data_IF_100545292792
#
_entry.id   IF_100545292792
#
_cell.length_a   1.000
_cell.length_b   1.000
_cell.length_c   1.000
_cell.angle_alpha   90.00
_cell.angle_beta   90.00
_cell.angle_gamma   90.00
#
_symmetry.space_group_name_H-M   'P 1'
#
loop_
_entity.id
_entity.type
_entity.pdbx_description
1 polymer ?
#
# COMPACT_ATOMS: atom_id res chain seq x y z
N UNK A 1 11.36 -8.09 0.01
CA UNK A 1 11.29 -7.70 1.52
C UNK A 1 11.06 -9.27 2.03
N UNK A 2 11.56 -9.65 2.78
CA UNK A 2 11.15 -10.88 3.34
C UNK A 2 10.52 -10.67 4.74
N UNK A 3 9.53 -11.45 4.20
CA UNK A 3 8.54 -11.69 5.40
C UNK A 3 7.44 -10.63 5.75
N UNK A 4 7.28 -9.92 4.17
CA UNK A 4 6.29 -8.54 4.00
C UNK A 4 5.84 -8.89 2.53
N UNK A 5 4.38 -8.47 2.23
CA UNK A 5 3.60 -8.78 0.90
C UNK A 5 3.32 -7.64 0.34
N UNK A 6 3.60 -7.69 -0.43
CA UNK A 6 2.86 -6.33 -1.61
C UNK A 6 1.55 -6.47 -1.72
N UNK A 7 0.88 -5.42 -1.05
CA UNK A 7 -0.53 -5.78 -0.96
C UNK A 7 -1.18 -4.61 -1.88
N UNK A 8 -0.72 -4.02 -2.99
CA UNK A 8 -1.36 -2.66 -3.52
C UNK A 8 0.20 -2.27 -3.99
N UNK A 9 -0.30 -1.78 -5.58
CA UNK A 9 0.64 -0.41 -5.62
C UNK A 9 -0.47 0.52 -6.92
N UNK A 10 0.55 1.49 -6.91
CA UNK A 10 -0.54 2.74 -7.50
C UNK A 10 0.24 3.83 -8.18
N UNK A 11 0.05 4.97 -9.15
CA UNK A 11 0.91 6.01 -9.81
C UNK A 11 0.60 7.23 -9.28
N UNK A 12 -0.10 6.69 -8.09
CA UNK A 12 -0.97 8.19 -7.57
C UNK A 12 -0.35 8.20 -5.78
N UNK A 13 0.39 9.07 -5.43
CA UNK A 13 0.86 9.00 -4.03
C UNK A 13 -0.61 9.42 -3.00
N UNK A 14 -2.09 10.28 -3.29
CA UNK A 14 -2.67 10.71 -2.92
C UNK A 14 -3.89 9.64 -2.16
N UNK A 15 -3.57 8.57 -3.43
CA UNK A 15 -4.04 6.97 -3.02
C UNK A 15 -3.30 6.32 -2.24
N UNK A 16 -2.40 6.47 -2.35
CA UNK A 16 -1.29 5.60 -1.19
C UNK A 16 -0.88 5.69 -0.26
N UNK A 17 -1.19 7.18 0.41
CA UNK A 17 -1.57 7.72 1.62
C UNK A 17 -2.59 7.23 2.05
N UNK A 18 -3.46 7.66 1.47
CA UNK A 18 -5.11 7.66 2.20
C UNK A 18 -5.36 5.97 2.57
N UNK A 19 -4.54 4.69 1.81
CA UNK A 19 -4.56 3.40 1.80
C UNK A 19 -3.76 2.96 3.26
N UNK A 20 -2.54 4.09 3.41
CA UNK A 20 -1.73 3.80 4.62
C UNK A 20 -2.35 3.86 5.48
N UNK A 21 -2.98 5.05 5.65
CA UNK A 21 -3.50 5.56 6.36
C UNK A 21 -4.75 4.91 7.22
N UNK A 22 -5.64 4.21 6.18
CA UNK A 22 -6.54 3.16 6.45
C UNK A 22 -6.10 1.73 7.40
N UNK A 23 -4.98 1.13 6.60
CA UNK A 23 -3.95 -0.04 7.41
C UNK A 23 -3.36 0.50 8.72
N UNK A 24 -3.22 1.41 8.93
CA UNK A 24 -2.63 2.05 10.61
C UNK A 24 -3.48 2.12 11.22
N UNK A 25 -4.95 2.68 10.90
CA UNK A 25 -6.20 3.11 11.66
C UNK A 25 -6.37 1.38 12.22
N UNK A 26 -6.18 0.37 11.42
CA UNK A 26 -6.36 -0.82 11.80
C UNK A 26 -5.34 -1.06 12.53
N UNK A 27 -4.47 -0.68 12.88
CA UNK A 27 -2.84 -1.49 13.60
C UNK A 27 -2.56 -2.42 12.82
N UNK A 28 -2.08 -2.36 11.02
CA UNK A 28 -1.98 -3.11 10.61
C UNK A 28 -0.38 -2.34 9.67
N UNK A 29 0.70 -2.88 10.16
CA UNK A 29 2.12 -1.70 9.70
C UNK A 29 2.27 -2.18 8.50
N UNK A 30 2.56 -0.72 7.97
CA UNK A 30 2.62 -0.69 6.84
C UNK A 30 4.11 -0.28 6.15
N UNK A 31 4.63 -0.12 4.71
CA UNK A 31 5.51 0.13 4.46
C UNK A 31 5.05 0.34 2.43
N UNK A 32 5.62 1.85 2.94
CA UNK A 32 5.76 2.67 1.49
C UNK A 32 7.33 2.65 0.65
N UNK A 33 6.81 1.97 -0.35
CA UNK A 33 8.08 1.75 -1.48
C UNK A 33 8.07 2.73 -2.46
N UNK A 34 8.14 4.22 -2.20
CA UNK A 34 8.52 4.68 -3.69
C UNK A 34 8.97 4.13 -5.02
N UNK A 35 8.84 4.05 -6.14
CA UNK A 35 9.87 3.72 -7.21
C UNK A 35 9.91 5.04 -8.37
N UNK A 36 8.70 5.82 -8.04
CA UNK A 36 8.80 6.91 -8.97
C UNK A 36 10.47 7.74 -9.31
N UNK A 37 10.36 8.43 -10.74
CA UNK A 37 11.54 9.17 -10.67
C UNK A 37 10.91 10.16 -10.89
N UNK A 38 11.66 11.49 -9.84
CA UNK A 38 10.90 12.32 -9.40
C UNK A 38 11.45 13.45 -10.89
N UNK A 39 12.23 12.77 -12.22
CA UNK A 39 11.82 13.67 -13.10
C UNK A 39 11.19 13.08 -14.49
N UNK A 40 9.96 11.85 -13.74
CA UNK A 40 9.32 11.31 -14.75
C UNK A 40 8.29 10.49 -13.59
N UNK A 41 7.50 11.32 -13.21
CA UNK A 41 6.50 10.25 -12.30
C UNK A 41 5.80 9.14 -12.59
N UNK A 42 5.42 9.02 -14.13
CA UNK A 42 4.92 7.90 -14.96
C UNK A 42 5.74 6.84 -15.19
N UNK A 43 6.73 6.61 -14.33
CA UNK A 43 7.50 5.46 -14.49
C UNK A 43 7.83 5.02 -13.11
N UNK A 44 7.70 4.03 -12.90
CA UNK A 44 7.71 3.26 -11.74
C UNK A 44 6.43 3.41 -10.29
N UNK A 45 5.88 2.62 -9.82
CA UNK A 45 4.63 2.38 -8.93
C UNK A 45 5.46 2.45 -7.38
N UNK A 46 4.25 3.35 -6.77
CA UNK A 46 4.52 3.46 -5.43
C UNK A 46 3.57 1.83 -4.88
N UNK A 47 4.97 1.49 -3.97
CA UNK A 47 3.59 -0.31 -3.43
C UNK A 47 3.71 -0.35 -1.97
N UNK A 48 2.99 -0.52 -1.72
CA UNK A 48 2.89 -0.57 -0.08
C UNK A 48 2.76 -2.28 0.42
N UNK A 49 3.39 -2.52 1.31
CA UNK A 49 3.92 -3.81 2.14
C UNK A 49 3.36 -3.88 3.06
N UNK A 50 2.74 -5.21 3.56
CA UNK A 50 2.29 -5.32 4.78
C UNK A 50 2.99 -6.96 5.09
N UNK A 51 3.26 -7.20 6.91
CA UNK A 51 3.74 -8.59 7.34
C UNK A 51 2.71 -9.26 6.83
N UNK A 52 3.46 -10.60 5.99
CA UNK A 52 3.02 -11.37 5.30
C UNK A 52 1.87 -12.52 6.23
N UNK A 53 1.86 -12.58 7.50
CA UNK A 53 0.71 -12.81 7.79
C UNK A 53 -0.55 -12.27 7.82
N UNK A 54 -0.38 -10.91 7.59
CA UNK A 54 -1.65 -9.38 8.03
C UNK A 54 -2.09 -9.46 6.61
N UNK A 55 -1.29 -10.36 5.68
CA UNK A 55 -2.00 -9.59 3.97
C UNK A 55 -3.35 -10.06 4.02
N UNK A 56 -3.97 -11.08 4.11
CA UNK A 56 -5.69 -11.21 3.82
C UNK A 56 -6.09 -10.39 4.74
N UNK A 57 -5.84 -9.68 6.08
CA UNK A 57 -6.25 -8.88 6.48
C UNK A 57 -6.25 -7.13 5.55
N UNK A 58 -5.35 -7.23 5.50
CA UNK A 58 -5.24 -6.12 4.89
C UNK A 58 -5.77 -5.75 3.60
N UNK A 59 -5.71 -6.70 2.54
CA UNK A 59 -6.50 -7.47 1.39
C UNK A 59 -7.96 -6.56 1.81
N UNK A 60 -8.50 -7.30 2.41
CA UNK A 60 -10.20 -6.92 3.16
C UNK A 60 -10.52 -5.64 3.34
N UNK A 61 -9.45 -5.06 4.17
CA UNK A 61 -9.50 -3.62 3.90
C UNK A 61 -9.69 -2.63 3.24
N UNK A 62 -8.61 -2.97 2.77
CA UNK A 62 -8.56 -2.32 1.11
C UNK A 62 -9.86 -2.50 0.15
N UNK A 63 -10.06 -3.69 0.07
CA UNK A 63 -11.31 -4.19 -0.50
C UNK A 63 -12.73 -3.67 -0.46
N UNK A 64 -12.82 -3.32 1.10
CA UNK A 64 -14.22 -2.76 1.59
C UNK A 64 -14.21 -1.22 1.84
N UNK A 65 -12.95 -0.42 1.63
CA UNK A 65 -12.95 1.08 1.43
C UNK A 65 -12.93 0.91 -0.34
N UNK A 66 -12.62 0.39 -0.91
CA UNK A 66 -13.02 0.57 -2.00
C UNK A 66 -14.16 0.62 -2.94
N UNK A 67 -15.19 -0.67 -2.62
CA UNK A 67 -16.60 -1.13 -2.69
C UNK A 67 -17.26 0.14 -2.10
N UNK A 68 -17.19 1.20 -1.04
CA UNK A 68 -17.98 1.91 -0.51
C UNK A 68 -17.63 3.29 -1.25
#
# INVERSE_FOLDING_TARGET
MKNWDKIFSTKNLAEASIIQGLLTENEVPVQILNKQDSSYPMFGDIELYVPAHLNITAKQLIENALLN
#
